data_IF_988103438403
#
_entry.id   IF_988103438403
#
_cell.length_a   1.000
_cell.length_b   1.000
_cell.length_c   1.000
_cell.angle_alpha   90.00
_cell.angle_beta   90.00
_cell.angle_gamma   90.00
#
_symmetry.space_group_name_H-M   'P 1'
#
loop_
_entity.id
_entity.type
_entity.pdbx_description
1 polymer ?
#
# COMPACT_ATOMS: atom_id res chain seq x y z
N UNK A 1 4.16 9.96 11.86
CA UNK A 1 4.82 8.64 12.00
C UNK A 1 4.58 7.70 11.21
N UNK A 2 5.56 7.05 10.68
CA UNK A 2 5.42 6.11 9.20
C UNK A 2 4.43 4.82 9.44
N UNK A 3 4.19 4.74 8.39
CA UNK A 3 3.34 3.98 7.65
C UNK A 3 3.31 3.18 7.33
N UNK A 4 3.08 1.58 7.56
CA UNK A 4 3.76 0.23 6.85
C UNK A 4 2.51 -0.61 6.28
N UNK A 5 2.57 -1.16 5.17
CA UNK A 5 1.50 -1.91 4.45
C UNK A 5 2.21 -3.50 4.13
N UNK A 6 1.87 -4.34 5.13
CA UNK A 6 2.32 -5.71 4.80
C UNK A 6 1.64 -6.33 3.45
N UNK A 7 2.11 -6.96 2.05
CA UNK A 7 1.44 -7.16 1.28
C UNK A 7 1.74 -9.17 1.32
N UNK A 8 0.58 -9.76 0.84
CA UNK A 8 1.18 -11.32 0.57
C UNK A 8 1.94 -11.70 0.29
N UNK A 9 2.43 -11.18 -0.78
CA UNK A 9 3.36 -11.56 -1.52
C UNK A 9 4.78 -11.66 -1.15
N UNK A 10 4.96 -11.13 0.44
CA UNK A 10 6.24 -10.77 0.99
C UNK A 10 6.61 -8.84 0.36
N UNK A 11 6.53 -8.52 -0.11
CA UNK A 11 6.68 -6.68 0.08
C UNK A 11 5.86 -6.26 1.22
N UNK A 12 7.33 -5.19 1.46
CA UNK A 12 6.49 -4.40 2.35
C UNK A 12 7.01 -3.26 2.46
N UNK A 13 5.59 -2.27 2.07
CA UNK A 13 5.86 -1.16 1.59
C UNK A 13 5.65 -0.03 2.62
N UNK A 14 6.03 1.23 2.82
CA UNK A 14 6.64 2.13 3.71
C UNK A 14 6.30 3.47 3.41
N UNK A 15 5.75 4.46 3.96
CA UNK A 15 5.71 5.99 3.48
C UNK A 15 5.42 6.80 4.99
N UNK A 16 6.21 7.49 4.78
CA UNK A 16 5.77 8.52 6.21
C UNK A 16 4.49 9.33 6.29
N UNK A 17 3.85 9.47 5.16
CA UNK A 17 2.43 10.01 5.15
C UNK A 17 1.82 9.02 4.98
N UNK A 18 0.13 9.20 4.81
CA UNK A 18 -0.76 8.78 3.67
C UNK A 18 -0.63 8.80 2.83
N UNK A 19 -0.36 9.84 2.02
CA UNK A 19 0.11 9.90 0.65
C UNK A 19 0.98 9.65 -0.03
N UNK A 20 2.05 8.83 0.87
CA UNK A 20 3.43 8.15 0.37
C UNK A 20 2.96 6.87 0.43
N UNK A 21 2.59 6.50 1.48
CA UNK A 21 2.27 4.97 1.21
C UNK A 21 1.12 4.51 0.79
N UNK A 22 0.00 5.01 0.22
CA UNK A 22 -0.88 5.07 -0.75
C UNK A 22 -0.10 4.82 -2.35
N UNK A 23 0.93 5.91 -2.39
CA UNK A 23 1.45 5.77 -3.72
C UNK A 23 2.42 4.31 -3.80
N UNK A 24 3.00 4.71 -2.75
CA UNK A 24 4.33 2.97 -2.94
C UNK A 24 3.28 1.81 -2.94
N UNK A 25 2.29 1.79 -2.43
CA UNK A 25 1.16 0.40 -2.49
C UNK A 25 0.66 0.35 -3.95
N UNK A 26 0.38 1.87 -4.58
CA UNK A 26 -0.47 1.65 -5.83
C UNK A 26 0.25 1.27 -6.61
N UNK A 27 1.99 1.63 -6.69
CA UNK A 27 2.94 1.41 -7.69
C UNK A 27 3.10 -0.21 -7.55
N UNK A 28 3.54 -0.48 -6.85
CA UNK A 28 3.52 -2.24 -6.44
C UNK A 28 2.74 -2.69 -6.71
N UNK A 29 0.96 -2.27 -6.38
CA UNK A 29 -0.17 -3.29 -7.25
C UNK A 29 0.13 -3.49 -8.23
N UNK A 30 0.28 -2.00 -9.28
CA UNK A 30 -0.09 -2.00 -10.37
C UNK A 30 1.63 -2.67 -11.10
N UNK A 31 2.41 -2.63 -10.52
CA UNK A 31 3.33 -3.84 -11.58
C UNK A 31 3.19 -5.25 -10.80
N UNK A 32 3.05 -5.66 -10.28
CA UNK A 32 2.83 -7.23 -9.84
C UNK A 32 1.57 -7.66 -9.47
N UNK A 33 0.62 -6.98 -9.24
CA UNK A 33 -0.35 -7.47 -9.08
C UNK A 33 -1.65 -6.64 -10.16
N UNK A 34 -1.43 -5.94 -11.48
CA UNK A 34 -2.34 -5.71 -11.68
C UNK A 34 -3.91 -5.69 -11.95
N UNK A 35 -4.11 -6.81 -11.81
CA UNK A 35 -6.05 -6.74 -11.48
C UNK A 35 -6.71 -6.46 -10.37
N UNK A 36 -5.74 -6.65 -9.20
CA UNK A 36 -5.74 -5.61 -7.99
C UNK A 36 -5.95 -4.46 -7.72
N UNK A 37 -4.84 -3.83 -8.66
CA UNK A 37 -4.96 -2.35 -8.66
C UNK A 37 -6.61 -1.46 -8.82
N UNK A 38 -7.30 -2.53 -9.57
CA UNK A 38 -8.98 -1.57 -9.89
C UNK A 38 -9.70 -1.97 -8.12
N UNK A 39 -9.13 -3.17 -7.43
CA UNK A 39 -9.93 -3.30 -6.42
C UNK A 39 -9.12 -2.68 -5.29
N UNK A 40 -8.27 -2.22 -5.09
CA UNK A 40 -7.43 -1.21 -4.40
C UNK A 40 -7.56 0.26 -4.19
N UNK A 41 -8.45 0.97 -3.04
CA UNK A 41 -8.61 2.38 -3.54
C UNK A 41 -7.71 2.68 -2.30
N UNK A 42 -7.54 4.00 -2.04
CA UNK A 42 -6.93 4.61 -1.03
C UNK A 42 -7.42 4.25 -0.04
N UNK A 43 -9.13 3.99 0.37
CA UNK A 43 -9.39 3.21 1.19
C UNK A 43 -8.58 2.50 2.16
N UNK A 44 -8.50 1.58 1.12
CA UNK A 44 -8.60 0.36 1.41
C UNK A 44 -7.09 -0.50 2.13
N UNK A 45 -6.49 0.61 1.42
CA UNK A 45 -5.09 1.14 1.76
C UNK A 45 -4.86 1.11 2.79
N UNK A 46 -5.50 2.54 3.32
CA UNK A 46 -5.25 3.25 4.41
C UNK A 46 -5.65 2.14 5.47
N UNK A 47 -6.51 1.45 5.29
CA UNK A 47 -7.39 0.41 6.28
C UNK A 47 -6.01 -0.66 6.55
N UNK A 48 -5.44 -0.92 6.00
CA UNK A 48 -4.57 -2.28 5.59
C UNK A 48 -2.85 -1.47 6.17
N UNK A 49 -3.01 -0.18 6.37
CA UNK A 49 -1.12 -0.06 6.89
C UNK A 49 -1.37 0.55 8.46
N UNK A 50 -0.20 0.21 8.82
CA UNK A 50 -0.43 0.24 10.26
C UNK A 50 0.67 1.23 10.59
N UNK A 51 0.99 2.18 11.93
CA UNK A 51 2.02 3.07 12.20
C UNK A 51 2.53 2.20 12.66
N UNK A 52 3.99 2.93 12.83
CA UNK A 52 5.21 2.16 13.14
C UNK A 52 5.63 3.09 14.78
#
# INVERSE_FOLDING_TARGET
MPYVVNCDCGYVARGESEDEIVSDVTAHVGEKHPEMADQLGREQILAMAEQE
#
